data_IF_824195167149
#
_entry.id   IF_824195167149
#
_cell.length_a   1.000
_cell.length_b   1.000
_cell.length_c   1.000
_cell.angle_alpha   90.00
_cell.angle_beta   90.00
_cell.angle_gamma   90.00
#
_symmetry.space_group_name_H-M   'P 1'
#
loop_
_entity.id
_entity.type
_entity.pdbx_description
1 polymer ?
#
# COMPACT_ATOMS: atom_id res chain seq x y z
N UNK A 1 12.68 -14.07 46.40
CA UNK A 1 13.19 -14.80 44.69
C UNK A 1 12.67 -14.52 43.33
N UNK A 2 12.83 -13.49 43.45
CA UNK A 2 12.27 -12.94 41.48
C UNK A 2 12.87 -12.23 40.68
N UNK A 3 14.35 -12.68 40.59
CA UNK A 3 15.61 -12.02 39.85
C UNK A 3 15.31 -13.09 38.36
N UNK A 4 14.88 -14.22 38.32
CA UNK A 4 15.14 -15.30 37.25
C UNK A 4 14.16 -15.20 36.10
N UNK A 5 13.35 -14.58 36.38
CA UNK A 5 11.84 -14.56 35.18
C UNK A 5 12.93 -13.79 33.91
N UNK A 6 13.59 -12.72 33.68
CA UNK A 6 14.05 -11.62 32.50
C UNK A 6 14.92 -12.34 31.59
N UNK A 7 15.69 -13.06 32.63
CA UNK A 7 17.34 -13.60 32.18
C UNK A 7 16.60 -15.42 31.66
N UNK A 8 15.60 -15.92 31.42
CA UNK A 8 14.94 -16.80 30.61
C UNK A 8 14.22 -16.68 29.57
N UNK A 9 13.86 -14.88 29.76
CA UNK A 9 13.04 -14.59 28.67
C UNK A 9 13.84 -14.85 27.30
N UNK A 10 15.32 -14.41 27.20
CA UNK A 10 16.03 -14.03 26.20
C UNK A 10 16.96 -15.67 26.05
N UNK A 11 16.91 -16.23 27.27
CA UNK A 11 17.43 -17.74 27.04
C UNK A 11 16.73 -19.09 25.66
N UNK A 12 15.54 -18.51 25.65
CA UNK A 12 14.59 -19.34 24.47
C UNK A 12 14.81 -19.00 22.44
N UNK A 13 15.38 -18.07 22.48
CA UNK A 13 15.30 -17.46 21.35
C UNK A 13 15.96 -18.51 20.55
N UNK A 14 15.91 -19.74 19.72
CA UNK A 14 16.49 -20.72 18.96
C UNK A 14 17.42 -19.78 17.64
N UNK A 15 18.50 -20.14 18.03
CA UNK A 15 19.82 -19.46 16.81
C UNK A 15 19.09 -18.87 15.08
N UNK A 16 18.22 -19.86 14.95
CA UNK A 16 17.04 -19.98 13.60
C UNK A 16 16.06 -18.47 14.49
N UNK A 17 15.42 -18.26 15.43
CA UNK A 17 14.46 -17.19 15.24
C UNK A 17 15.67 -15.78 15.93
N UNK A 18 16.42 -16.11 16.02
CA UNK A 18 17.62 -14.38 15.87
C UNK A 18 17.78 -14.57 14.37
N UNK A 19 18.18 -15.66 13.28
CA UNK A 19 18.54 -15.25 11.85
C UNK A 19 17.20 -14.88 11.70
N UNK A 20 16.14 -15.18 11.59
CA UNK A 20 14.35 -15.27 11.31
C UNK A 20 14.26 -13.67 11.66
N UNK A 21 14.46 -12.94 12.77
CA UNK A 21 14.12 -11.66 13.28
C UNK A 21 15.15 -10.84 12.45
N UNK A 22 16.55 -10.79 12.61
CA UNK A 22 17.44 -9.95 11.88
C UNK A 22 16.38 -10.03 10.39
N UNK A 23 16.13 -10.91 9.78
CA UNK A 23 16.42 -10.90 8.20
C UNK A 23 14.57 -10.00 8.46
N UNK A 24 13.56 -10.18 9.25
CA UNK A 24 12.63 -9.61 9.34
C UNK A 24 12.54 -8.42 9.14
N UNK A 25 13.64 -7.75 9.93
CA UNK A 25 13.86 -6.24 10.55
C UNK A 25 14.69 -5.49 9.34
N UNK A 26 15.62 -6.56 8.47
CA UNK A 26 16.19 -6.17 7.37
C UNK A 26 14.96 -5.67 5.69
N UNK A 27 14.14 -6.63 5.57
CA UNK A 27 12.78 -6.79 5.53
C UNK A 27 12.79 -5.36 5.27
N UNK A 28 11.83 -5.10 6.64
CA UNK A 28 11.13 -4.03 6.91
C UNK A 28 11.88 -2.53 6.54
N UNK A 29 13.20 -2.86 6.64
CA UNK A 29 14.05 -1.42 6.27
C UNK A 29 14.17 -1.62 4.82
N UNK A 30 14.20 -2.35 4.11
CA UNK A 30 14.39 -2.63 2.63
C UNK A 30 13.25 -1.85 2.11
N UNK A 31 12.00 -2.41 2.50
CA UNK A 31 10.99 -1.87 1.86
C UNK A 31 10.14 -0.42 2.69
N UNK A 32 10.58 -0.83 3.66
CA UNK A 32 9.89 0.86 3.93
C UNK A 32 11.32 2.04 3.23
N UNK A 33 12.50 1.82 2.96
CA UNK A 33 13.36 2.69 2.37
C UNK A 33 12.98 2.86 0.50
N UNK A 34 12.33 1.62 0.04
CA UNK A 34 12.20 1.65 -0.87
C UNK A 34 10.85 2.45 -1.55
N UNK A 35 10.08 2.88 -0.80
CA UNK A 35 8.74 3.72 -1.07
C UNK A 35 9.68 5.09 -0.95
N UNK A 36 10.57 5.50 -0.04
CA UNK A 36 10.95 6.69 -0.42
C UNK A 36 12.01 6.56 -1.43
N UNK A 37 12.70 6.09 -1.82
CA UNK A 37 13.70 6.03 -2.94
C UNK A 37 12.90 6.51 -4.10
N UNK A 38 11.96 5.42 -4.29
CA UNK A 38 11.01 5.22 -5.58
C UNK A 38 10.62 6.74 -5.35
N UNK A 39 9.67 7.11 -4.82
CA UNK A 39 8.98 8.14 -4.49
C UNK A 39 9.82 9.67 -4.72
N UNK A 40 11.59 9.78 -4.72
CA UNK A 40 12.48 10.35 -5.16
C UNK A 40 12.65 10.60 -6.49
N UNK A 41 12.80 9.23 -6.94
CA UNK A 41 13.29 8.59 -8.21
C UNK A 41 11.60 9.59 -9.43
N UNK A 42 10.80 9.52 -8.80
CA UNK A 42 9.30 9.82 -9.32
C UNK A 42 9.26 11.44 -9.43
N UNK A 43 10.07 11.77 -8.35
CA UNK A 43 9.55 13.89 -8.42
C UNK A 43 10.82 13.65 -9.32
N UNK A 44 12.03 13.42 -9.58
CA UNK A 44 13.21 13.76 -10.48
C UNK A 44 12.65 13.46 -11.90
N UNK A 45 12.33 11.96 -12.05
CA UNK A 45 11.67 11.94 -13.52
C UNK A 45 10.27 13.06 -14.02
N UNK A 46 9.69 13.43 -12.89
CA UNK A 46 8.37 14.55 -13.12
C UNK A 46 9.55 15.77 -13.22
N UNK A 47 10.42 16.01 -13.12
CA UNK A 47 11.00 17.43 -13.28
C UNK A 47 11.70 17.41 -14.74
N UNK A 48 11.88 16.46 -15.56
CA UNK A 48 12.65 16.44 -16.81
C UNK A 48 11.30 15.64 -17.90
N UNK A 49 10.60 15.14 -17.43
CA UNK A 49 9.36 14.08 -18.24
C UNK A 49 7.93 14.68 -17.33
N UNK A 50 6.93 13.76 -17.98
CA UNK A 50 5.75 13.21 -17.51
C UNK A 50 5.16 12.93 -16.27
N UNK A 51 4.78 13.54 -15.27
CA UNK A 51 4.47 13.11 -14.15
C UNK A 51 3.76 12.07 -14.30
N UNK A 52 4.12 10.76 -13.47
CA UNK A 52 3.53 9.46 -13.07
C UNK A 52 2.06 9.97 -12.81
N UNK A 53 2.07 10.86 -11.63
CA UNK A 53 0.63 11.48 -10.90
C UNK A 53 -0.88 11.92 -12.20
N UNK A 54 0.06 12.45 -13.41
CA UNK A 54 -0.91 12.61 -14.84
C UNK A 54 -0.80 11.35 -15.74
N UNK A 55 -0.31 10.45 -15.33
CA UNK A 55 -0.66 9.48 -16.57
C UNK A 55 0.60 9.32 -17.40
N UNK A 56 1.87 9.76 -17.17
CA UNK A 56 3.53 9.81 -17.82
C UNK A 56 3.85 8.60 -17.58
N UNK A 57 4.78 8.03 -18.15
CA UNK A 57 6.19 7.35 -17.52
C UNK A 57 7.34 7.54 -17.76
N UNK A 58 7.96 8.55 -17.43
CA UNK A 58 8.95 8.98 -17.30
C UNK A 58 9.84 8.36 -16.77
N UNK A 59 9.57 7.93 -15.21
CA UNK A 59 10.38 7.23 -14.44
C UNK A 59 10.74 6.12 -14.64
N UNK A 60 10.32 5.41 -15.80
CA UNK A 60 11.03 4.34 -16.07
C UNK A 60 12.60 4.61 -17.06
N UNK A 61 13.14 5.74 -17.15
CA UNK A 61 14.26 5.78 -17.55
C UNK A 61 14.80 6.46 -16.34
N UNK A 62 14.25 6.99 -15.03
CA UNK A 62 14.79 7.36 -14.13
C UNK A 62 15.58 6.39 -13.12
N UNK A 63 17.00 5.76 -13.48
CA UNK A 63 17.47 4.69 -12.37
C UNK A 63 17.12 5.18 -11.06
N UNK A 64 17.07 6.25 -10.42
CA UNK A 64 16.65 6.23 -9.00
C UNK A 64 15.32 5.14 -8.48
N UNK A 65 14.81 5.43 -9.38
CA UNK A 65 13.37 4.86 -9.42
C UNK A 65 13.80 3.31 -9.32
N UNK A 66 14.55 2.91 -10.24
CA UNK A 66 15.24 1.27 -10.01
C UNK A 66 15.62 0.70 -9.13
N UNK A 67 16.39 1.61 -8.56
CA UNK A 67 16.93 1.02 -7.44
C UNK A 67 16.13 0.80 -6.15
N UNK A 68 14.75 1.72 -6.09
CA UNK A 68 13.58 1.54 -5.41
C UNK A 68 13.13 0.86 -5.35
N UNK A 69 12.93 0.09 -6.84
CA UNK A 69 12.14 -0.99 -7.45
C UNK A 69 13.02 -2.48 -6.22
N UNK A 70 14.20 -2.38 -6.84
CA UNK A 70 14.97 -3.30 -6.71
C UNK A 70 15.64 -3.60 -5.17
N UNK A 71 15.23 -2.48 -4.22
CA UNK A 71 15.19 -2.68 -2.94
C UNK A 71 14.36 -3.51 -2.50
N UNK A 72 12.88 -2.73 -3.24
CA UNK A 72 11.80 -3.88 -2.80
C UNK A 72 11.60 -4.77 -3.09
N UNK A 73 11.99 -5.45 -4.15
CA UNK A 73 12.51 -6.56 -4.67
C UNK A 73 13.35 -7.40 -3.41
N UNK A 74 14.21 -6.73 -2.79
CA UNK A 74 15.35 -7.77 -1.70
C UNK A 74 14.99 -7.58 -0.54
N UNK A 75 13.79 -6.11 -0.71
CA UNK A 75 13.05 -6.63 1.48
C UNK A 75 11.86 -7.90 1.05
N UNK A 76 11.29 -8.13 -0.37
CA UNK A 76 10.32 -8.99 -0.26
C UNK A 76 11.00 -10.53 -0.14
N UNK A 77 12.20 -10.38 -0.96
CA UNK A 77 12.48 -11.68 -0.74
C UNK A 77 13.17 -12.12 0.80
N UNK A 78 13.35 -11.06 1.87
CA UNK A 78 14.69 -11.05 2.69
C UNK A 78 13.23 -11.50 4.07
N UNK A 79 11.99 -10.72 3.35
CA UNK A 79 10.68 -10.98 4.00
C UNK A 79 10.69 -12.49 3.84
N UNK A 80 10.24 -13.09 2.57
CA UNK A 80 10.29 -14.51 2.21
C UNK A 80 11.19 -15.17 3.54
N UNK A 81 12.48 -15.37 3.49
CA UNK A 81 13.70 -15.50 3.92
C UNK A 81 13.37 -15.73 5.24
N UNK A 82 12.42 -14.85 5.98
CA UNK A 82 12.31 -14.23 7.44
C UNK A 82 11.71 -15.60 7.79
N UNK A 83 10.34 -15.86 7.19
CA UNK A 83 9.58 -17.18 7.60
C UNK A 83 9.84 -18.63 7.30
N UNK A 84 10.85 -18.57 6.92
CA UNK A 84 11.86 -20.27 6.62
C UNK A 84 12.60 -20.36 8.14
N UNK A 85 12.82 -19.09 9.06
CA UNK A 85 13.38 -19.46 10.13
C UNK A 85 12.97 -18.73 11.56
N UNK A 86 11.91 -18.19 11.67
CA UNK A 86 11.10 -17.37 12.38
C UNK A 86 9.66 -18.27 12.21
N UNK A 87 8.98 -18.22 13.08
CA UNK A 87 7.79 -17.81 12.84
C UNK A 87 6.59 -16.86 12.49
N UNK A 88 5.49 -17.06 11.91
CA UNK A 88 4.66 -15.99 11.29
C UNK A 88 4.63 -14.80 11.96
N UNK A 89 3.97 -15.81 13.81
CA UNK A 89 3.68 -14.84 14.46
C UNK A 89 4.54 -13.59 15.22
N UNK A 90 5.66 -13.97 14.69
CA UNK A 90 6.94 -13.21 15.16
C UNK A 90 7.46 -12.00 13.53
N UNK A 91 7.53 -12.45 12.63
CA UNK A 91 7.76 -11.87 11.50
C UNK A 91 6.68 -10.67 10.92
N UNK A 92 5.17 -11.21 11.22
CA UNK A 92 4.31 -10.62 10.26
C UNK A 92 4.36 -8.91 11.17
N UNK A 93 4.31 -9.01 12.41
CA UNK A 93 4.15 -7.43 13.07
C UNK A 93 5.47 -6.86 12.83
N UNK A 94 6.62 -7.49 12.51
CA UNK A 94 7.65 -6.29 12.25
C UNK A 94 7.51 -5.80 10.49
N UNK A 95 6.78 -6.36 9.93
CA UNK A 95 6.33 -5.82 8.72
C UNK A 95 5.70 -4.31 8.89
N UNK A 96 4.91 -4.40 9.46
CA UNK A 96 4.63 -3.47 9.90
C UNK A 96 5.57 -1.81 10.59
N UNK A 97 6.69 -2.34 10.76
CA UNK A 97 7.69 -1.16 11.07
C UNK A 97 8.45 -0.56 9.60
N UNK A 98 8.10 -1.25 8.84
CA UNK A 98 8.49 -0.63 7.35
C UNK A 98 7.86 0.58 7.55
N UNK A 99 6.07 0.72 7.96
CA UNK A 99 5.73 2.02 7.94
C UNK A 99 6.20 3.29 8.72
N UNK A 100 6.45 2.80 10.10
CA UNK A 100 7.49 3.69 10.46
C UNK A 100 8.75 4.18 10.19
N UNK A 101 9.61 3.16 9.25
CA UNK A 101 10.59 3.69 8.61
C UNK A 101 10.74 4.72 7.77
N UNK A 102 9.36 4.06 6.79
CA UNK A 102 9.04 5.23 5.97
C UNK A 102 8.63 6.31 5.88
N UNK A 103 7.80 6.49 7.37
CA UNK A 103 7.29 7.76 7.76
C UNK A 103 9.12 8.85 8.26
N UNK A 104 9.78 8.10 9.11
CA UNK A 104 10.71 8.97 9.47
C UNK A 104 12.08 9.02 8.36
N UNK A 105 12.18 7.92 7.14
CA UNK A 105 12.82 8.28 5.98
C UNK A 105 12.40 9.49 5.17
N UNK A 106 11.01 9.50 5.29
CA UNK A 106 10.13 10.74 4.20
C UNK A 106 10.63 12.11 5.28
N UNK A 107 10.71 12.14 6.51
CA UNK A 107 10.36 13.26 6.75
C UNK A 107 12.45 13.83 6.93
N UNK A 108 13.03 12.89 6.47
CA UNK A 108 14.38 13.54 6.59
C UNK A 108 14.71 13.62 5.24
N UNK A 109 14.34 12.37 4.40
CA UNK A 109 15.21 12.64 3.32
C UNK A 109 14.12 13.25 2.26
N UNK A 110 13.14 13.66 1.88
CA UNK A 110 11.54 14.12 1.09
C UNK A 110 11.34 15.66 1.98
N UNK A 111 11.96 16.07 3.15
CA UNK A 111 11.44 17.21 4.38
C UNK A 111 9.89 16.91 4.58
N UNK A 112 9.32 15.97 4.48
CA UNK A 112 7.71 16.25 4.51
C UNK A 112 7.51 15.93 5.95
N UNK A 113 7.02 16.94 6.56
CA UNK A 113 6.31 17.38 7.66
C UNK A 113 5.41 16.86 8.00
N UNK A 114 5.60 15.62 8.94
CA UNK A 114 5.03 15.11 10.09
C UNK A 114 4.24 15.74 11.32
N UNK A 115 2.85 15.96 11.29
CA UNK A 115 2.56 16.72 12.55
C UNK A 115 1.81 15.65 13.44
N UNK A 116 2.14 16.01 15.09
CA UNK A 116 1.53 15.08 16.24
C UNK A 116 1.14 14.14 15.95
N UNK A 117 0.16 14.59 15.28
CA UNK A 117 -1.29 13.58 15.10
C UNK A 117 -1.06 12.93 14.03
N UNK A 118 -0.03 12.86 12.87
CA UNK A 118 0.12 11.93 11.90
C UNK A 118 1.23 11.00 12.58
N UNK A 119 1.81 11.43 13.39
CA UNK A 119 2.31 10.07 14.12
C UNK A 119 1.65 9.02 14.82
N UNK A 120 0.38 9.74 15.93
CA UNK A 120 -0.35 9.08 16.42
C UNK A 120 -0.74 7.95 15.55
N UNK A 121 -1.43 8.63 14.15
CA UNK A 121 -1.90 7.69 13.44
C UNK A 121 -1.27 6.56 12.75
N UNK A 122 0.05 6.99 12.36
CA UNK A 122 0.98 5.68 12.28
C UNK A 122 0.77 4.93 13.23
N UNK A 123 0.99 5.44 14.83
CA UNK A 123 0.71 4.29 15.86
C UNK A 123 0.22 3.36 15.61
N UNK A 124 -1.44 3.66 15.68
CA UNK A 124 -2.51 3.72 15.35
C UNK A 124 -2.51 2.08 14.13
N UNK A 125 -1.89 2.87 13.06
CA UNK A 125 -1.99 2.01 12.42
C UNK A 125 -1.33 0.43 12.43
N UNK A 126 0.05 0.75 13.17
CA UNK A 126 0.74 -0.43 13.45
C UNK A 126 -0.10 -1.35 14.63
N UNK A 127 -0.17 -0.74 15.72
CA UNK A 127 -0.86 -1.50 16.89
C UNK A 127 -1.89 -2.37 15.89
N UNK A 128 -3.17 -1.11 15.41
CA UNK A 128 -4.23 -2.55 14.84
C UNK A 128 -3.91 -3.42 14.06
N UNK A 129 -2.85 -3.30 13.04
CA UNK A 129 -2.10 -4.39 11.79
C UNK A 129 -1.34 -5.70 13.17
N UNK A 130 -0.73 -5.13 14.26
CA UNK A 130 -0.36 -5.86 14.64
C UNK A 130 -1.20 -6.79 15.47
N UNK A 131 -2.36 -5.97 15.98
CA UNK A 131 -3.66 -7.24 16.12
C UNK A 131 -4.17 -7.90 15.65
N UNK A 132 -4.74 -7.20 14.31
CA UNK A 132 -4.97 -8.52 13.71
C UNK A 132 -3.98 -9.91 13.15
N UNK A 133 -2.61 -9.11 12.85
CA UNK A 133 -1.99 -10.39 12.51
C UNK A 133 -1.45 -10.91 13.33
N UNK A 134 -1.84 -10.93 14.85
CA UNK A 134 -1.57 -11.58 15.98
C UNK A 134 -2.70 -13.04 16.53
N UNK A 135 -4.00 -12.38 15.78
CA UNK A 135 -5.53 -12.77 15.83
C UNK A 135 -6.02 -13.85 14.85
N UNK A 136 -4.81 -13.63 13.77
CA UNK A 136 -5.08 -13.93 12.43
C UNK A 136 -5.18 -15.94 12.34
N UNK A 137 -6.53 -16.44 11.68
CA UNK A 137 -6.12 -18.08 11.94
C UNK A 137 -5.06 -18.48 10.79
N UNK A 138 -4.30 -19.53 11.55
CA UNK A 138 -3.62 -20.13 11.59
C UNK A 138 -3.65 -21.06 9.86
N UNK A 139 -2.82 -20.44 9.29
CA UNK A 139 -3.24 -20.81 7.41
C UNK A 139 -2.78 -22.59 7.25
N UNK A 140 -3.90 -22.61 6.77
CA UNK A 140 -3.93 -24.11 6.35
C UNK A 140 -2.88 -24.62 5.20
N UNK A 141 -2.03 -25.87 6.19
CA UNK A 141 -1.24 -26.31 4.90
C UNK A 141 -1.46 -26.97 3.86
N UNK A 142 -2.00 -26.04 2.39
CA UNK A 142 -2.06 -26.65 1.60
C UNK A 142 -0.89 -27.44 1.14
N UNK A 143 -1.31 -28.32 0.01
CA UNK A 143 -0.18 -29.34 -0.72
C UNK A 143 -0.13 -30.28 -1.85
N UNK A 144 -1.13 -28.79 -2.52
CA UNK A 144 -1.42 -29.50 -4.43
C UNK A 144 -1.55 -28.13 -4.60
N UNK A 145 -1.01 -27.52 -5.65
CA UNK A 145 -1.42 -26.02 -6.78
C UNK A 145 -3.21 -26.82 -7.34
N UNK A 146 -3.54 -27.66 -7.37
CA UNK A 146 -4.78 -28.04 -8.02
C UNK A 146 -5.65 -28.16 -6.93
N UNK A 147 -5.10 -28.37 -5.72
CA UNK A 147 -6.45 -28.06 -4.51
C UNK A 147 -6.44 -26.26 -4.24
N UNK A 148 -5.24 -25.35 -4.48
CA UNK A 148 -5.56 -24.02 -4.69
C UNK A 148 -6.55 -23.84 -5.54
N UNK A 149 -6.88 -24.39 -6.77
CA UNK A 149 -7.16 -24.44 -7.90
C UNK A 149 -8.57 -24.66 -7.89
N UNK A 150 -8.85 -25.55 -7.22
CA UNK A 150 -10.45 -26.13 -7.20
C UNK A 150 -10.59 -24.94 -5.88
N UNK A 151 -10.28 -24.57 -4.95
CA UNK A 151 -10.55 -23.61 -3.77
C UNK A 151 -10.67 -22.09 -5.24
N UNK A 152 -10.09 -21.78 -5.37
CA UNK A 152 -10.06 -20.70 -6.62
C UNK A 152 -10.96 -20.34 -7.58
N UNK A 153 -11.68 -22.00 -8.11
CA UNK A 153 -12.60 -22.25 -8.93
C UNK A 153 -13.88 -22.11 -8.14
N UNK A 154 -14.11 -22.19 -6.52
CA UNK A 154 -14.70 -21.99 -5.72
C UNK A 154 -15.87 -20.98 -5.74
N UNK A 155 -17.36 -21.09 -6.05
CA UNK A 155 -18.32 -19.94 -6.47
C UNK A 155 -18.14 -18.67 -5.12
N UNK A 156 -17.72 -19.01 -4.10
CA UNK A 156 -17.40 -17.64 -3.62
C UNK A 156 -16.41 -17.04 -3.83
N UNK A 157 -14.89 -17.59 -4.07
CA UNK A 157 -14.06 -17.13 -4.62
C UNK A 157 -13.85 -16.16 -5.97
N UNK A 158 -14.65 -16.92 -6.67
CA UNK A 158 -15.19 -16.42 -7.97
C UNK A 158 -15.81 -15.25 -7.73
N UNK A 159 -17.15 -15.11 -7.51
CA UNK A 159 -17.82 -13.96 -7.17
C UNK A 159 -16.71 -12.87 -6.12
N UNK A 160 -16.05 -13.03 -5.30
CA UNK A 160 -15.31 -12.12 -4.95
C UNK A 160 -14.41 -11.84 -6.01
N UNK A 161 -13.96 -12.22 -6.54
CA UNK A 161 -12.81 -11.99 -8.12
C UNK A 161 -13.53 -10.97 -9.07
N UNK A 162 -14.58 -11.60 -9.48
CA UNK A 162 -15.79 -10.70 -10.02
C UNK A 162 -15.82 -9.65 -9.70
N UNK A 163 -16.75 -9.39 -8.56
CA UNK A 163 -16.56 -7.83 -7.39
C UNK A 163 -15.75 -6.87 -7.48
N UNK A 164 -14.75 -7.94 -7.26
CA UNK A 164 -13.08 -6.79 -6.87
C UNK A 164 -12.78 -6.41 -8.56
N UNK A 165 -12.91 -7.38 -9.65
CA UNK A 165 -12.86 -6.63 -10.99
C UNK A 165 -13.44 -5.47 -11.26
N UNK A 166 -15.29 -5.77 -11.21
CA UNK A 166 -16.08 -4.71 -11.39
C UNK A 166 -15.47 -3.45 -10.18
N UNK A 167 -15.73 -3.67 -9.37
CA UNK A 167 -15.13 -2.63 -8.77
C UNK A 167 -13.72 -1.52 -9.08
N UNK A 168 -12.81 -2.58 -9.14
CA UNK A 168 -11.16 -1.90 -9.87
C UNK A 168 -11.79 -0.85 -11.31
N UNK A 169 -12.64 -1.52 -12.15
CA UNK A 169 -13.25 -0.86 -13.52
C UNK A 169 -13.72 0.13 -13.33
N UNK A 170 -14.83 0.15 -12.06
CA UNK A 170 -15.86 1.20 -11.87
C UNK A 170 -14.42 2.57 -11.36
N UNK A 171 -13.86 1.86 -10.08
CA UNK A 171 -12.53 2.93 -9.37
C UNK A 171 -11.99 3.64 -10.98
N UNK A 172 -11.51 2.82 -11.87
CA UNK A 172 -10.44 3.10 -12.91
C UNK A 172 -11.05 4.44 -14.04
N UNK A 173 -12.57 4.17 -14.80
CA UNK A 173 -12.89 4.48 -15.61
C UNK A 173 -13.83 5.41 -14.84
N UNK A 174 -14.95 5.80 -13.91
CA UNK A 174 -15.63 6.84 -13.50
C UNK A 174 -14.89 7.56 -12.20
N UNK A 175 -14.16 7.29 -11.22
CA UNK A 175 -13.81 7.80 -9.90
C UNK A 175 -12.66 8.41 -10.14
N UNK A 176 -11.76 7.90 -11.03
CA UNK A 176 -9.99 8.33 -11.12
C UNK A 176 -10.01 9.41 -11.97
N UNK A 177 -10.85 9.41 -12.82
CA UNK A 177 -10.68 11.03 -13.90
C UNK A 177 -11.11 11.85 -13.26
N UNK A 178 -12.11 11.74 -12.33
CA UNK A 178 -12.63 13.12 -11.34
C UNK A 178 -12.00 13.67 -10.18
N UNK A 179 -11.74 12.38 -9.91
CA UNK A 179 -11.07 12.45 -8.36
C UNK A 179 -9.87 12.11 -7.77
N UNK A 180 -9.57 11.12 -8.67
CA UNK A 180 -7.89 10.69 -7.93
C UNK A 180 -6.83 11.73 -8.21
N UNK A 181 -6.83 13.11 -8.23
CA UNK A 181 -6.18 13.82 -7.53
C UNK A 181 -6.15 14.38 -6.68
N UNK A 182 -7.18 14.13 -6.27
CA UNK A 182 -7.81 15.25 -4.94
C UNK A 182 -7.70 13.74 -3.44
N UNK A 183 -8.45 12.44 -3.95
CA UNK A 183 -8.97 11.73 -3.42
C UNK A 183 -7.83 10.40 -3.15
N UNK A 184 -6.89 10.65 -2.25
CA UNK A 184 -5.99 9.11 -2.49
C UNK A 184 -6.50 8.08 -1.83
N UNK A 185 -7.59 7.90 -1.65
CA UNK A 185 -8.62 6.42 -1.32
C UNK A 185 -8.83 5.54 -2.56
N UNK A 186 -8.71 6.66 -3.72
CA UNK A 186 -9.46 5.82 -4.85
C UNK A 186 -8.08 5.42 -5.97
N UNK A 187 -6.69 5.83 -6.06
CA UNK A 187 -6.12 5.58 -6.16
C UNK A 187 -5.28 4.28 -5.35
N UNK A 188 -5.14 4.22 -4.17
CA UNK A 188 -5.07 2.96 -3.00
C UNK A 188 -5.78 1.95 -3.38
N UNK A 189 -7.32 2.52 -3.17
CA UNK A 189 -8.14 1.47 -3.74
C UNK A 189 -7.93 0.21 -4.65
N UNK A 190 -7.46 0.87 -5.62
CA UNK A 190 -7.52 0.19 -6.87
C UNK A 190 -6.15 -0.75 -6.99
N UNK A 191 -5.03 -0.27 -6.26
CA UNK A 191 -3.94 -1.03 -5.43
C UNK A 191 -4.18 -1.87 -4.63
N UNK A 192 -4.78 -1.91 -3.75
CA UNK A 192 -4.91 -2.72 -2.64
C UNK A 192 -6.05 -4.25 -3.23
N UNK A 193 -6.97 -3.66 -4.30
CA UNK A 193 -7.79 -4.36 -4.62
C UNK A 193 -7.26 -5.40 -5.38
N UNK A 194 -6.65 -4.77 -6.80
CA UNK A 194 -5.92 -5.58 -7.75
C UNK A 194 -4.69 -6.55 -6.58
N UNK A 195 -4.04 -5.91 -5.33
CA UNK A 195 -3.28 -6.68 -4.34
C UNK A 195 -3.65 -7.71 -3.92
N UNK A 196 -5.08 -7.80 -3.48
CA UNK A 196 -5.54 -9.08 -2.50
C UNK A 196 -5.45 -10.45 -3.51
N UNK A 197 -5.89 -10.05 -5.24
CA UNK A 197 -5.58 -11.08 -5.99
C UNK A 197 -4.32 -11.33 -6.21
N UNK A 198 -3.86 -10.29 -6.35
CA UNK A 198 -2.21 -11.08 -6.67
C UNK A 198 -1.77 -11.87 -5.45
N UNK A 199 -1.84 -11.37 -4.25
CA UNK A 199 -1.36 -12.50 -3.12
C UNK A 199 -2.12 -13.91 -3.23
N UNK A 200 -3.18 -14.01 -3.06
CA UNK A 200 -3.71 -14.99 -3.61
C UNK A 200 -3.22 -16.16 -4.57
N UNK A 201 -3.07 -15.59 -5.52
CA UNK A 201 -2.36 -16.02 -7.00
C UNK A 201 -0.88 -15.97 -6.73
N UNK A 202 -0.13 -15.52 -6.12
CA UNK A 202 0.76 -15.77 -5.76
C UNK A 202 1.35 -16.72 -4.50
N UNK A 203 1.07 -16.56 -3.77
CA UNK A 203 0.74 -17.91 -2.75
C UNK A 203 0.85 -19.38 -3.60
N UNK A 204 -0.65 -19.40 -4.49
CA UNK A 204 -0.62 -20.78 -5.75
C UNK A 204 0.56 -20.98 -6.47
N UNK A 205 1.48 -19.83 -6.94
CA UNK A 205 2.63 -19.93 -7.79
C UNK A 205 3.68 -20.04 -6.24
N UNK A 206 3.46 -20.24 -5.00
CA UNK A 206 4.69 -20.53 -4.00
C UNK A 206 4.89 -22.15 -4.12
N UNK A 207 3.44 -22.50 -3.71
CA UNK A 207 3.07 -23.73 -3.81
C UNK A 207 3.74 -24.60 -4.85
N UNK A 208 3.75 -24.19 -6.45
CA UNK A 208 3.95 -24.82 -7.37
C UNK A 208 5.31 -24.78 -7.90
N UNK A 209 5.84 -23.95 -7.32
CA UNK A 209 7.24 -23.74 -7.32
C UNK A 209 8.14 -24.89 -6.24
N UNK A 210 7.61 -24.55 -5.39
CA UNK A 210 7.94 -25.87 -4.07
C UNK A 210 7.97 -27.25 -4.45
N UNK A 211 6.25 -27.58 -4.99
CA UNK A 211 6.37 -28.91 -5.43
C UNK A 211 7.08 -29.28 -6.56
N UNK A 212 7.26 -27.94 -7.80
CA UNK A 212 8.33 -28.53 -8.59
C UNK A 212 9.60 -28.40 -8.57
N UNK A 213 10.47 -27.83 -7.34
CA UNK A 213 11.80 -27.89 -7.28
C UNK A 213 11.57 -29.41 -5.91
N UNK A 214 10.89 -29.97 -5.41
CA UNK A 214 10.70 -31.34 -4.65
C UNK A 214 10.36 -32.40 -5.87
N UNK A 215 10.57 -31.96 -7.34
CA UNK A 215 10.52 -33.52 -8.08
C UNK A 215 9.16 -33.35 -9.30
N UNK A 216 8.23 -33.16 -8.58
CA UNK A 216 7.10 -33.04 -9.46
C UNK A 216 6.67 -32.33 -10.26
N UNK A 217 6.80 -31.60 -11.70
CA UNK A 217 7.08 -30.69 -12.34
C UNK A 217 5.34 -30.25 -12.21
N UNK A 218 5.49 -29.13 -12.10
CA UNK A 218 3.80 -28.62 -12.02
C UNK A 218 3.84 -27.38 -12.78
N UNK A 219 5.12 -27.33 -13.46
CA UNK A 219 5.20 -26.01 -14.67
C UNK A 219 4.42 -26.37 -15.75
N UNK A 220 3.77 -28.10 -16.21
CA UNK A 220 3.50 -27.94 -17.24
C UNK A 220 2.14 -28.09 -17.01
N UNK A 221 1.42 -27.83 -15.79
CA UNK A 221 -0.07 -27.62 -15.39
C UNK A 221 -0.35 -26.28 -16.11
N UNK A 222 -1.13 -25.85 -17.19
CA UNK A 222 -1.88 -24.80 -17.88
C UNK A 222 -2.99 -23.89 -16.34
N UNK A 223 -2.71 -24.41 -15.23
CA UNK A 223 -3.19 -23.76 -14.02
C UNK A 223 -2.13 -23.08 -13.30
N UNK A 224 -0.84 -22.99 -13.18
CA UNK A 224 -0.06 -22.17 -13.15
C UNK A 224 0.70 -21.23 -14.21
N UNK A 225 0.29 -21.12 -15.48
CA UNK A 225 0.46 -20.03 -15.94
C UNK A 225 -0.41 -18.87 -16.15
N UNK A 226 -1.97 -20.09 -15.55
CA UNK A 226 -3.27 -18.70 -15.57
C UNK A 226 -2.97 -18.00 -14.20
N UNK A 227 -2.53 -18.84 -12.84
CA UNK A 227 -2.06 -18.05 -12.09
C UNK A 227 -0.93 -16.71 -12.32
N UNK A 228 0.09 -17.02 -13.32
CA UNK A 228 1.23 -16.65 -13.40
C UNK A 228 0.44 -14.89 -14.01
N UNK A 229 -0.15 -15.05 -15.16
CA UNK A 229 -0.59 -14.14 -16.10
C UNK A 229 -1.59 -12.95 -15.12
N UNK A 230 -2.14 -13.92 -13.88
CA UNK A 230 -3.16 -13.22 -13.13
C UNK A 230 -2.04 -12.21 -12.55
N UNK A 231 -1.11 -12.73 -12.29
CA UNK A 231 -0.18 -11.95 -11.15
C UNK A 231 0.65 -11.03 -11.65
N UNK A 232 1.19 -11.27 -12.95
CA UNK A 232 1.39 -10.38 -13.94
C UNK A 232 0.62 -8.92 -14.23
N UNK A 233 -0.60 -9.49 -14.71
CA UNK A 233 -1.56 -8.22 -14.33
C UNK A 233 -1.60 -7.59 -13.43
N UNK A 234 -1.87 -7.97 -12.36
CA UNK A 234 -1.90 -7.31 -10.91
C UNK A 234 -0.95 -6.27 -10.97
N UNK A 235 0.16 -7.43 -10.47
CA UNK A 235 1.05 -6.59 -10.34
C UNK A 235 1.58 -5.24 -10.92
N UNK A 236 0.89 -5.00 -12.49
CA UNK A 236 1.80 -4.08 -13.31
C UNK A 236 0.66 -3.28 -12.99
N UNK A 237 -0.72 -3.53 -12.57
CA UNK A 237 -1.77 -2.68 -12.31
C UNK A 237 -1.64 -1.11 -11.10
N UNK A 238 -1.19 -2.76 -10.02
CA UNK A 238 -0.70 -1.97 -8.92
C UNK A 238 0.48 -1.24 -8.80
N UNK A 239 1.60 -1.13 -9.39
CA UNK A 239 2.44 -0.61 -9.45
C UNK A 239 2.29 0.82 -10.48
N UNK A 240 1.30 0.65 -11.10
CA UNK A 240 1.26 1.83 -11.85
C UNK A 240 0.11 2.89 -11.19
N UNK A 241 -0.97 2.29 -10.25
CA UNK A 241 -1.70 3.04 -9.30
C UNK A 241 -0.89 3.40 -8.05
N UNK A 242 -0.05 2.54 -7.96
CA UNK A 242 1.06 3.49 -6.15
C UNK A 242 1.83 4.04 -6.90
N UNK A 243 2.63 4.44 -8.37
CA UNK A 243 3.18 5.38 -8.71
C UNK A 243 2.23 6.41 -8.94
N UNK A 244 1.08 6.38 -9.51
CA UNK A 244 0.18 7.78 -9.24
C UNK A 244 0.20 8.68 -7.96
N UNK A 245 0.04 7.41 -6.74
CA UNK A 245 -0.30 7.87 -5.23
C UNK A 245 0.58 8.36 -4.89
N UNK A 246 1.95 7.69 -5.22
CA UNK A 246 3.25 8.04 -4.96
C UNK A 246 3.63 9.55 -5.00
N UNK A 247 3.43 10.01 -6.39
CA UNK A 247 4.19 11.10 -6.90
C UNK A 247 2.72 12.22 -6.77
N UNK A 248 1.68 12.12 -6.37
CA UNK A 248 0.38 13.30 -6.38
C UNK A 248 0.66 12.88 -4.85
N UNK A 249 0.71 12.07 -2.96
CA UNK A 249 0.35 12.24 -2.64
C UNK A 249 1.82 12.55 -1.25
N UNK A 250 1.43 12.57 -0.26
CA UNK A 250 2.77 12.86 1.17
C UNK A 250 2.60 11.06 0.99
N UNK A 251 4.00 10.52 1.57
CA UNK A 251 4.33 9.14 1.51
C UNK A 251 4.05 9.05 2.54
N UNK A 252 4.33 9.93 3.44
CA UNK A 252 3.53 9.57 5.27
C UNK A 252 2.68 9.43 5.34
N UNK A 253 1.33 9.41 4.39
CA UNK A 253 -0.01 9.15 4.55
C UNK A 253 -0.38 7.99 3.51
N UNK A 254 0.47 8.30 2.12
CA UNK A 254 -0.12 6.99 1.65
C UNK A 254 0.71 5.55 2.30
N UNK A 255 1.75 5.24 2.75
CA UNK A 255 2.31 4.08 3.35
C UNK A 255 1.31 3.26 3.98
N UNK A 256 1.10 4.29 5.41
CA UNK A 256 -0.17 3.61 6.53
C UNK A 256 -1.34 2.97 5.95
N UNK A 257 -2.05 4.27 4.49
CA UNK A 257 -3.05 3.85 4.20
C UNK A 257 -3.34 2.84 2.98
N UNK A 258 -1.90 2.47 2.24
CA UNK A 258 -1.99 1.16 1.60
C UNK A 258 -1.82 -0.04 2.29
N UNK A 259 -0.92 0.15 3.16
CA UNK A 259 -0.89 -0.78 3.93
C UNK A 259 -2.00 -1.79 4.48
N UNK A 260 -2.83 -0.71 5.15
CA UNK A 260 -4.12 -1.28 5.91
C UNK A 260 -5.26 -1.36 4.55
N UNK A 261 -5.27 -0.88 3.86
CA UNK A 261 -6.10 -1.54 2.71
C UNK A 261 -6.14 -2.71 2.14
N UNK A 262 -4.49 -3.07 1.42
CA UNK A 262 -3.99 -3.57 1.20
C UNK A 262 -3.98 -5.06 2.02
N UNK A 263 -3.47 -4.77 3.42
CA UNK A 263 -3.67 -6.16 4.13
C UNK A 263 -5.09 -6.47 4.54
N UNK A 264 -6.49 -5.39 4.42
CA UNK A 264 -7.76 -6.02 4.91
C UNK A 264 -7.94 -6.37 3.96
N UNK A 265 -8.30 -6.23 3.11
CA UNK A 265 -8.57 -7.08 1.36
C UNK A 265 -7.86 -8.28 1.17
N UNK A 266 -6.47 -8.55 1.83
CA UNK A 266 -6.02 -9.68 1.52
C UNK A 266 -6.44 -10.65 2.35
N UNK A 267 -6.50 -10.38 3.61
CA UNK A 267 -6.91 -10.80 4.46
C UNK A 267 -8.68 -11.37 4.33
N UNK A 268 -9.59 -10.81 4.03
CA UNK A 268 -10.73 -10.61 3.19
C UNK A 268 -10.51 -12.15 2.21
N UNK A 269 -9.86 -11.75 0.85
CA UNK A 269 -9.75 -12.57 -0.39
C UNK A 269 -9.50 -14.20 -0.03
N UNK A 270 -8.35 -14.28 1.91
CA UNK A 270 -8.04 -15.12 2.06
C UNK A 270 -8.85 -15.96 3.00
N UNK A 271 -9.65 -15.44 3.89
CA UNK A 271 -10.71 -16.06 4.37
C UNK A 271 -11.91 -16.62 3.36
N UNK A 272 -12.01 -15.75 2.28
CA UNK A 272 -13.01 -16.43 1.40
C UNK A 272 -12.57 -17.86 0.34
N UNK A 273 -11.40 -17.27 0.00
CA UNK A 273 -10.77 -18.76 -0.59
C UNK A 273 -10.66 -19.77 -0.10
N UNK A 274 -9.92 -19.51 0.96
CA UNK A 274 -9.74 -21.19 2.15
C UNK A 274 -10.46 -21.30 3.12
N UNK A 275 -11.80 -20.46 3.04
CA UNK A 275 -12.90 -21.05 3.82
C UNK A 275 -12.85 -21.27 5.29
N UNK A 276 -11.61 -20.30 6.18
CA UNK A 276 -11.52 -20.52 7.66
C UNK A 276 -12.44 -20.00 8.08
N UNK A 277 -13.62 -19.57 8.05
CA UNK A 277 -14.79 -19.18 8.62
C UNK A 277 -15.28 -19.91 9.79
N UNK A 278 -15.12 -21.15 9.39
CA UNK A 278 -15.25 -22.22 10.45
C UNK A 278 -14.51 -22.37 12.01
N UNK A 279 -13.37 -22.55 11.19
CA UNK A 279 -12.31 -22.71 12.52
C UNK A 279 -11.97 -21.37 13.26
N UNK A 280 -12.20 -19.88 12.84
CA UNK A 280 -12.32 -18.87 14.00
C UNK A 280 -12.82 -18.45 15.19
N UNK A 281 -12.11 -18.73 16.52
CA UNK A 281 -13.25 -18.26 17.33
C UNK A 281 -13.90 -16.94 17.61
N UNK A 282 -15.01 -16.72 18.02
CA UNK A 282 -15.51 -15.83 18.04
C UNK A 282 -14.50 -14.26 18.72
N UNK A 283 -14.17 -14.83 19.99
CA UNK A 283 -13.11 -13.94 20.24
C UNK A 283 -11.44 -13.63 19.10
N UNK A 284 -11.46 -14.01 17.89
CA UNK A 284 -10.60 -13.55 17.10
C UNK A 284 -11.01 -12.85 16.11
N UNK A 285 -12.91 -13.32 15.70
CA UNK A 285 -13.02 -12.38 14.45
C UNK A 285 -13.30 -10.81 15.56
N UNK A 286 -13.84 -11.05 16.44
CA UNK A 286 -13.73 -9.80 17.46
C UNK A 286 -12.01 -8.78 17.89
N UNK A 287 -11.15 -9.22 17.42
CA UNK A 287 -9.88 -8.93 18.02
C UNK A 287 -9.44 -8.51 16.89
N UNK A 288 -9.47 -9.32 15.92
CA UNK A 288 -9.25 -8.19 14.04
C UNK A 288 -10.31 -7.77 13.89
N UNK A 289 -11.76 -7.27 14.24
CA UNK A 289 -12.35 -6.74 13.81
C UNK A 289 -12.12 -4.95 14.82
N UNK A 290 -11.56 -5.59 16.26
CA UNK A 290 -11.19 -4.32 16.89
C UNK A 290 -9.71 -3.23 16.00
N UNK A 291 -8.88 -4.74 15.60
CA UNK A 291 -7.74 -4.21 14.85
C UNK A 291 -7.94 -3.59 13.76
N UNK A 292 -9.04 -4.10 12.92
CA UNK A 292 -9.41 -3.09 11.97
C UNK A 292 -9.91 -1.63 12.23
N UNK A 293 -11.03 -1.54 13.00
CA UNK A 293 -11.23 -0.39 13.83
C UNK A 293 -10.05 0.78 14.10
N UNK A 294 -9.15 0.30 14.71
CA UNK A 294 -8.34 0.97 15.41
C UNK A 294 -7.48 1.46 14.08
N UNK A 295 -6.96 0.71 12.59
CA UNK A 295 -6.60 1.27 12.12
C UNK A 295 -7.40 2.14 10.94
N UNK A 296 -8.55 1.78 11.25
CA UNK A 296 -9.65 3.29 10.31
C UNK A 296 -9.27 4.49 10.93
N UNK A 297 -9.05 4.58 12.48
CA UNK A 297 -9.13 6.07 13.19
C UNK A 297 -7.78 6.40 12.59
N UNK A 298 -6.51 5.07 13.00
CA UNK A 298 -5.40 5.94 12.12
C UNK A 298 -5.06 7.10 11.15
N UNK A 299 -6.04 6.09 9.87
CA UNK A 299 -6.34 6.37 8.65
C UNK A 299 -6.71 7.69 8.40
N UNK A 300 -8.29 7.93 9.42
CA UNK A 300 -8.52 9.24 9.97
C UNK A 300 -7.98 10.10 10.32
N UNK A 301 -7.41 10.22 11.14
CA UNK A 301 -6.61 10.63 11.74
C UNK A 301 -5.09 11.16 11.04
N UNK A 302 -4.85 10.18 10.12
CA UNK A 302 -3.50 10.90 8.93
C UNK A 302 -4.51 11.27 7.66
N UNK A 303 -5.77 11.21 7.82
CA UNK A 303 -6.29 12.16 6.48
C UNK A 303 -6.48 13.75 7.04
N UNK A 304 -7.26 13.80 8.76
CA UNK A 304 -7.41 14.79 8.85
C UNK A 304 -6.31 15.68 9.36
N UNK A 305 -4.87 14.86 9.35
CA UNK A 305 -3.96 15.98 9.68
C UNK A 305 -3.04 16.37 8.20
N UNK A 306 -3.53 16.08 7.24
CA UNK A 306 -3.30 16.58 5.95
C UNK A 306 -4.12 17.71 5.43
N UNK A 307 -5.49 18.03 5.62
CA UNK A 307 -6.60 18.96 5.60
C UNK A 307 -5.69 20.64 6.50
N UNK A 308 -4.97 19.97 7.71
CA UNK A 308 -4.53 21.01 9.26
C UNK A 308 -3.30 21.65 8.53
N UNK A 309 -2.59 20.94 7.44
CA UNK A 309 -1.10 21.42 6.86
C UNK A 309 -1.56 22.45 5.69
N UNK A 310 -2.41 22.04 4.89
CA UNK A 310 -2.88 22.81 4.23
C UNK A 310 -4.01 24.02 4.25
N UNK A 311 -4.58 24.36 5.23
CA UNK A 311 -5.24 24.99 5.87
C UNK A 311 -7.05 25.69 5.18
N UNK A 312 -8.18 25.62 5.79
CA UNK A 312 -8.54 26.73 5.00
C UNK A 312 -8.30 27.49 3.68
N UNK A 313 -7.91 27.52 2.67
CA UNK A 313 -7.80 28.37 1.70
C UNK A 313 -8.37 29.85 2.19
N UNK A 314 -7.31 30.62 2.48
CA UNK A 314 -7.52 32.14 2.61
C UNK A 314 -8.15 32.66 2.06
N UNK A 315 -9.24 33.03 1.82
CA UNK A 315 -10.10 34.04 0.71
C UNK A 315 -9.42 35.02 0.51
N UNK A 316 -9.19 35.56 -0.62
CA UNK A 316 -8.46 36.59 -1.07
C UNK A 316 -9.33 37.83 -0.33
N UNK A 317 -8.84 38.08 0.79
CA UNK A 317 -9.43 39.62 1.61
C UNK A 317 -8.95 40.54 0.54
N UNK A 318 -10.18 40.59 -0.40
CA UNK A 318 -10.35 41.62 -1.20
C UNK A 318 -10.17 43.11 -0.40
N UNK A 319 -9.02 43.56 -0.41
CA UNK A 319 -8.41 45.12 0.07
C UNK A 319 -9.92 45.35 -0.44
N UNK A 320 -10.92 46.52 0.82
CA UNK A 320 -11.64 47.50 -0.24
C UNK A 320 -10.49 48.90 -1.10
N UNK A 321 -10.63 49.03 -2.37
CA UNK A 321 -9.97 50.16 -2.39
C UNK A 321 -11.01 51.69 -2.58
N UNK A 322 -10.98 52.27 -1.80
CA UNK A 322 -11.63 53.59 -1.16
C UNK A 322 -10.53 54.30 -0.81
N UNK A 323 -10.06 55.63 -0.60
CA UNK A 323 -10.43 56.36 -1.89
C UNK A 323 -9.08 57.55 -1.99
N UNK A 324 -8.54 57.70 -3.05
CA UNK A 324 -8.29 59.18 -3.05
C UNK A 324 -8.13 59.50 -4.50
N UNK A 325 -8.99 60.55 -5.15
CA UNK A 325 -9.30 61.28 -6.40
C UNK A 325 -8.02 61.99 -6.84
N UNK A 326 -7.68 62.53 -7.63
CA UNK A 326 -7.19 63.73 -8.33
C UNK A 326 -5.66 63.00 -8.93
N UNK A 327 -5.61 63.24 -10.65
CA UNK A 327 -4.50 63.54 -10.82
C UNK A 327 -3.78 62.90 -11.93
N UNK A 328 -3.99 62.51 -12.80
CA UNK A 328 -2.99 62.89 -14.22
C UNK A 328 -2.04 62.17 -15.01
N UNK A 329 -2.70 61.91 -16.10
CA UNK A 329 -2.07 61.70 -17.15
C UNK A 329 -1.80 60.29 -17.68
N UNK A 330 -2.49 59.94 -18.48
CA UNK A 330 -2.00 58.92 -19.74
C UNK A 330 -0.79 57.93 -20.38
N UNK A 331 -1.35 56.58 -20.45
CA UNK A 331 -0.11 56.25 -21.61
C UNK A 331 -0.75 55.18 -22.27
N UNK A 332 -1.38 54.63 -23.63
CA UNK A 332 -2.12 54.28 -24.03
C UNK A 332 -1.06 52.08 -24.22
N UNK A 333 -2.28 51.10 -24.76
CA UNK A 333 -1.88 49.89 -24.64
C UNK A 333 -2.92 48.76 -25.04
N UNK A 334 -3.34 49.09 -26.45
CA UNK A 334 -4.15 47.85 -27.45
C UNK A 334 -4.10 46.91 -26.40
N UNK A 335 -5.82 46.92 -27.12
CA UNK A 335 -6.59 45.21 -26.48
C UNK A 335 -6.56 44.53 -27.22
N UNK A 336 -6.31 42.79 -26.63
CA UNK A 336 -6.01 41.76 -27.44
C UNK A 336 -7.34 40.74 -27.27
N UNK A 337 -8.10 41.14 -28.08
CA UNK A 337 -9.54 40.36 -28.49
C UNK A 337 -9.28 38.66 -28.00
N UNK A 338 -10.50 38.66 -26.85
CA UNK A 338 -10.66 37.34 -26.46
C UNK A 338 -12.06 37.13 -27.24
N UNK A 339 -11.95 35.71 -27.96
CA UNK A 339 -13.13 35.50 -28.81
C UNK A 339 -13.63 34.27 -28.06
N UNK A 340 -14.97 35.23 -27.25
CA UNK A 340 -16.28 34.37 -26.95
C UNK A 340 -16.75 33.71 -28.00
N UNK A 341 -16.90 32.16 -27.80
CA UNK A 341 -17.82 31.21 -28.67
C UNK A 341 -18.71 30.60 -27.28
N UNK A 342 -19.84 31.04 -26.98
CA UNK A 342 -20.23 30.00 -26.45
C UNK A 342 -22.24 29.89 -26.62
N UNK A 343 -22.10 28.86 -27.09
CA UNK A 343 -23.93 28.77 -27.64
C UNK A 343 -24.63 28.67 -26.48
N UNK A 344 -26.04 29.44 -26.55
CA UNK A 344 -26.96 28.94 -25.50
C UNK A 344 -28.05 28.88 -26.17
N UNK A 345 -29.09 28.35 -25.81
CA UNK A 345 -29.60 27.52 -24.78
C UNK A 345 -29.84 25.71 -25.74
#
# INVERSE_FOLDING_TARGET
>A
MDTQSWKDVYKGMSSDNIKGLVLALSSSLFIGASFIIKKKGLKKAGASGVRAGVGGYSYLYEPLWWVGMITMIVGEVANFAAYAFAPAILVTPLGALSIIISAVLARIILREKLHTFGILGCALCVVGSTTIVLHAPQEREIQSVKEVWDLATEPAFLLYAVVVIIAVLILIFHYLPQYGQTHIMFYIGVCSLMGSLSVMSVKALGIALKLTLSGTNQLIYPQTWAFTLIVIVCVLTQMNYLNKALDTFNTAVVSPIYYVMFTSLTILASIIMFKDWDRQNPTQIVTEMCGFVTILSGTFLLHKTKDMVDGPAMLPVRLPKHGDEENGFGQEGIPLRRQDSLRLP
#
